data_IF_567735524504
#
_entry.id   IF_567735524504
#
_cell.length_a   1.000
_cell.length_b   1.000
_cell.length_c   1.000
_cell.angle_alpha   90.00
_cell.angle_beta   90.00
_cell.angle_gamma   90.00
#
_symmetry.space_group_name_H-M   'P 1'
#
loop_
_entity.id
_entity.type
_entity.pdbx_description
1 polymer ?
#
# COMPACT_ATOMS: atom_id res chain seq x y z
N UNK A 1 27.92 -0.78 -12.67
CA UNK A 1 26.61 0.04 -12.53
C UNK A 1 25.54 -0.97 -13.43
N UNK A 2 24.88 -2.14 -12.60
CA UNK A 2 24.08 -2.70 -13.51
C UNK A 2 22.58 -1.84 -14.57
N UNK A 3 22.00 -2.15 -15.54
CA UNK A 3 21.32 -1.19 -16.45
C UNK A 3 19.95 -1.22 -15.58
N UNK A 4 19.51 -1.71 -14.92
CA UNK A 4 18.41 -2.06 -14.05
C UNK A 4 18.46 -0.81 -13.06
N UNK A 5 19.82 -0.90 -11.95
CA UNK A 5 20.05 0.10 -11.35
C UNK A 5 19.70 1.62 -11.77
N UNK A 6 20.36 1.93 -12.95
CA UNK A 6 19.61 2.81 -13.91
C UNK A 6 18.64 3.42 -13.96
N UNK A 7 17.75 2.54 -14.60
CA UNK A 7 15.89 2.57 -14.38
C UNK A 7 16.08 3.02 -13.20
N UNK A 8 16.19 2.22 -12.00
CA UNK A 8 15.51 3.02 -10.50
C UNK A 8 16.00 3.93 -10.16
N UNK A 9 17.20 4.36 -10.32
CA UNK A 9 17.64 5.72 -10.09
C UNK A 9 16.83 6.57 -10.92
N UNK A 10 16.67 6.54 -12.32
CA UNK A 10 16.08 7.55 -13.26
C UNK A 10 14.43 7.44 -12.44
N UNK A 11 13.73 6.24 -12.42
CA UNK A 11 12.55 6.88 -11.06
C UNK A 11 12.58 7.83 -10.02
N UNK A 12 13.37 7.48 -9.65
CA UNK A 12 13.49 8.04 -8.17
C UNK A 12 13.66 9.13 -8.93
N UNK A 13 14.25 9.74 -9.43
CA UNK A 13 15.09 11.47 -10.17
C UNK A 13 13.54 11.80 -10.61
N UNK A 14 12.72 10.80 -11.26
CA UNK A 14 11.53 11.73 -11.66
C UNK A 14 10.36 11.80 -10.53
N UNK A 15 10.34 11.08 -9.51
CA UNK A 15 9.50 11.83 -8.55
C UNK A 15 10.05 12.63 -7.42
N UNK A 16 11.37 13.05 -7.61
CA UNK A 16 11.78 14.41 -6.88
C UNK A 16 11.43 15.24 -7.58
N UNK A 17 11.84 15.51 -8.86
CA UNK A 17 11.44 16.50 -9.68
C UNK A 17 10.01 16.39 -9.60
N UNK A 18 9.48 15.67 -9.67
CA UNK A 18 7.61 16.36 -9.92
C UNK A 18 7.23 16.82 -8.20
N UNK A 19 7.65 16.34 -7.47
CA UNK A 19 7.70 16.76 -5.85
C UNK A 19 7.94 18.33 -5.52
N UNK A 20 9.38 18.72 -6.35
CA UNK A 20 9.75 20.22 -6.48
C UNK A 20 9.45 20.96 -6.93
N UNK A 21 8.75 20.36 -8.10
CA UNK A 21 7.93 21.64 -8.85
C UNK A 21 6.51 21.35 -8.48
N UNK A 22 6.15 20.43 -7.67
CA UNK A 22 4.66 20.92 -7.10
C UNK A 22 4.84 21.80 -5.86
N UNK A 23 5.95 21.72 -4.84
CA UNK A 23 6.52 22.58 -4.20
C UNK A 23 6.79 24.33 -4.47
N UNK A 24 6.93 23.97 -5.49
CA UNK A 24 7.43 25.52 -6.28
C UNK A 24 6.26 26.37 -6.91
N UNK A 25 5.49 24.99 -7.67
CA UNK A 25 4.29 25.49 -7.57
C UNK A 25 3.17 25.95 -7.06
N UNK A 26 3.53 25.80 -5.75
CA UNK A 26 2.56 25.93 -3.90
C UNK A 26 2.94 27.34 -3.74
N UNK A 27 4.24 27.62 -3.78
CA UNK A 27 5.00 28.77 -3.21
C UNK A 27 4.29 30.00 -4.12
N UNK A 28 4.67 29.52 -5.49
CA UNK A 28 4.15 30.50 -6.33
C UNK A 28 2.77 31.00 -6.44
N UNK A 29 1.89 30.41 -5.89
CA UNK A 29 0.20 30.27 -6.24
C UNK A 29 0.27 30.89 -4.47
N UNK A 30 0.64 30.44 -3.28
CA UNK A 30 0.87 31.12 -2.28
C UNK A 30 1.23 32.88 -2.08
N UNK A 31 2.31 33.30 -3.28
CA UNK A 31 2.92 34.64 -3.41
C UNK A 31 1.45 35.54 -3.98
N UNK A 32 0.92 34.69 -5.15
CA UNK A 32 0.24 35.32 -5.98
C UNK A 32 -1.15 35.63 -5.12
N UNK A 33 -1.46 34.68 -4.41
CA UNK A 33 -2.75 34.91 -3.66
C UNK A 33 -2.80 36.07 -2.58
N UNK A 34 -1.71 36.36 -2.08
CA UNK A 34 -0.86 37.16 -1.07
C UNK A 34 -0.47 38.57 -1.57
N UNK A 35 -0.54 38.84 -2.88
CA UNK A 35 0.15 39.56 -3.84
C UNK A 35 -1.90 40.55 -4.40
N UNK A 36 -2.22 39.50 -4.70
CA UNK A 36 -3.46 39.95 -5.19
C UNK A 36 -4.27 40.46 -3.77
N UNK A 37 -4.72 40.27 -2.97
CA UNK A 37 -5.01 40.36 -1.48
C UNK A 37 -4.56 41.62 -1.35
N UNK A 38 -2.98 42.15 -1.59
CA UNK A 38 -2.68 43.89 -1.11
C UNK A 38 -3.58 44.41 -2.13
N UNK A 39 -3.39 44.27 -3.19
CA UNK A 39 -3.88 44.93 -4.74
C UNK A 39 -5.53 45.19 -4.23
N UNK A 40 -6.59 44.12 -3.83
CA UNK A 40 -7.68 44.31 -3.34
C UNK A 40 -7.77 45.70 -2.36
N UNK A 41 -7.27 45.34 -1.08
CA UNK A 41 -6.58 46.20 -0.61
C UNK A 41 -6.80 47.88 -0.76
N UNK A 42 -5.26 47.90 -1.60
CA UNK A 42 -5.13 49.38 -1.98
C UNK A 42 -6.62 49.61 -2.69
N UNK A 43 -7.15 49.22 -3.93
CA UNK A 43 -8.29 49.60 -3.92
C UNK A 43 -8.99 49.92 -2.99
N UNK A 44 -9.65 49.03 -2.38
CA UNK A 44 -10.85 49.39 -0.86
C UNK A 44 -10.23 50.98 -0.64
N UNK A 45 -8.65 51.55 -0.22
CA UNK A 45 -8.40 52.66 0.29
C UNK A 45 -8.65 53.75 -0.29
N UNK A 46 -8.65 53.50 -1.87
CA UNK A 46 -9.21 54.52 -2.78
C UNK A 46 -10.39 54.77 -3.32
N UNK A 47 -11.46 53.80 -3.43
CA UNK A 47 -12.84 53.81 -2.84
C UNK A 47 -13.38 54.18 -1.45
N UNK A 48 -12.70 53.69 -0.50
CA UNK A 48 -12.86 54.49 0.56
C UNK A 48 -12.89 55.95 0.93
N UNK A 49 -11.77 56.86 0.14
CA UNK A 49 -10.93 58.21 -0.15
C UNK A 49 -12.86 58.53 -1.33
N UNK A 50 -12.65 57.60 -2.31
CA UNK A 50 -13.79 58.38 -2.79
C UNK A 50 -15.11 58.55 -2.02
N UNK A 51 -15.44 57.92 -1.23
CA UNK A 51 -16.54 57.65 -0.71
C UNK A 51 -16.54 58.70 0.18
N UNK A 52 -15.44 59.15 0.99
CA UNK A 52 -15.17 60.22 1.54
C UNK A 52 -15.71 61.45 1.05
N UNK A 53 -14.92 61.76 -0.11
CA UNK A 53 -15.00 62.90 -1.18
C UNK A 53 -16.49 63.56 -1.61
N UNK A 54 -17.39 62.08 -1.63
CA UNK A 54 -18.56 62.03 -2.62
C UNK A 54 -19.49 62.75 -0.33
N UNK A 55 -19.21 62.46 0.73
CA UNK A 55 -19.80 62.93 1.12
C UNK A 55 -19.68 64.53 1.84
N UNK A 56 -18.59 64.61 1.72
CA UNK A 56 -18.20 66.16 1.45
C UNK A 56 -18.60 67.29 0.76
N UNK A 57 -19.10 66.53 -0.26
CA UNK A 57 -18.92 67.17 -1.60
C UNK A 57 -20.17 68.24 -1.50
N UNK A 58 -19.49 69.83 -1.94
CA UNK A 58 -20.78 70.73 -2.09
C UNK A 58 -21.23 70.90 -3.71
N UNK A 59 -22.44 72.07 -3.87
CA UNK A 59 -23.27 71.42 -4.99
C UNK A 59 -22.29 72.00 -6.67
N UNK A 60 -21.25 72.78 -6.11
CA UNK A 60 -20.25 72.89 -6.88
C UNK A 60 -19.46 71.87 -7.31
N UNK A 61 -18.87 70.89 -6.81
CA UNK A 61 -17.70 69.72 -6.83
C UNK A 61 -18.08 68.55 -8.08
N UNK A 62 -17.11 68.81 -8.58
CA UNK A 62 -17.14 67.85 -9.82
C UNK A 62 -16.84 66.41 -9.56
N UNK A 63 -18.10 65.77 -9.41
CA UNK A 63 -18.28 64.22 -9.11
C UNK A 63 -17.98 63.14 -9.80
N UNK A 64 -17.69 63.73 -10.92
CA UNK A 64 -17.48 62.79 -12.46
C UNK A 64 -16.75 61.84 -12.00
N UNK A 65 -15.26 62.02 -11.44
CA UNK A 65 -14.69 61.02 -11.38
C UNK A 65 -14.74 60.24 -9.71
N UNK A 66 -15.32 60.79 -8.79
CA UNK A 66 -15.73 60.18 -7.49
C UNK A 66 -16.91 59.16 -8.27
N UNK A 67 -17.76 59.46 -8.81
CA UNK A 67 -18.53 58.28 -9.27
C UNK A 67 -18.33 56.91 -9.88
N UNK A 68 -17.22 57.51 -11.19
CA UNK A 68 -16.98 56.56 -11.56
C UNK A 68 -15.70 55.62 -10.64
N UNK A 69 -15.03 56.00 -9.70
CA UNK A 69 -14.48 55.28 -8.83
C UNK A 69 -15.23 54.50 -8.11
N UNK A 70 -16.66 54.64 -7.74
CA UNK A 70 -17.05 54.16 -6.80
C UNK A 70 -18.35 52.53 -7.64
N UNK A 71 -18.40 53.19 -8.94
CA UNK A 71 -19.32 52.64 -9.56
C UNK A 71 -18.33 51.11 -10.40
N UNK A 72 -16.84 51.73 -10.84
CA UNK A 72 -16.20 50.83 -11.25
C UNK A 72 -15.53 49.38 -9.68
N UNK A 73 -15.79 49.41 -8.98
CA UNK A 73 -16.07 48.06 -8.56
C UNK A 73 -17.15 46.94 -8.42
N UNK A 74 -16.93 46.12 -9.53
CA UNK A 74 -17.57 44.88 -9.63
C UNK A 74 -17.35 43.67 -8.78
N UNK A 75 -16.47 43.63 -7.93
CA UNK A 75 -15.89 42.67 -7.76
C UNK A 75 -16.14 42.04 -6.09
N UNK A 76 -15.64 43.26 -5.40
CA UNK A 76 -15.04 43.40 -4.16
C UNK A 76 -16.35 43.75 -3.60
N UNK A 77 -16.64 42.77 -2.77
CA UNK A 77 -17.92 43.15 -1.17
C UNK A 77 -17.75 44.37 -0.64
N UNK A 78 -18.68 44.85 -1.02
CA UNK A 78 -18.30 45.96 0.44
C UNK A 78 -19.65 46.68 1.02
N UNK A 79 -19.59 46.81 2.33
CA UNK A 79 -20.27 47.36 2.98
C UNK A 79 -20.16 48.78 4.01
N UNK A 80 -21.30 49.54 3.83
CA UNK A 80 -20.70 50.83 4.46
C UNK A 80 -21.70 51.12 5.58
N UNK A 81 -21.45 51.10 6.87
CA UNK A 81 -21.63 50.99 7.86
C UNK A 81 -21.75 52.57 8.75
N UNK A 82 -22.77 53.08 9.67
CA UNK A 82 -22.66 54.45 10.12
C UNK A 82 -22.08 54.32 11.79
N UNK A 83 -22.07 55.12 12.37
CA UNK A 83 -21.68 55.38 13.90
C UNK A 83 -22.60 54.02 14.79
N UNK A 84 -23.65 54.35 14.45
CA UNK A 84 -24.56 53.12 15.08
C UNK A 84 -24.55 51.73 14.59
N UNK A 85 -23.20 51.71 13.83
CA UNK A 85 -22.91 50.12 12.87
C UNK A 85 -24.65 49.48 12.36
N UNK A 86 -25.17 50.64 11.75
CA UNK A 86 -26.14 50.34 10.96
C UNK A 86 -25.67 50.19 9.14
N UNK A 87 -25.72 49.54 8.03
CA UNK A 87 -25.70 49.20 7.19
C UNK A 87 -26.31 50.81 6.52
N UNK A 88 -25.77 51.37 5.68
CA UNK A 88 -26.04 52.65 4.64
C UNK A 88 -26.54 52.10 3.09
N UNK A 89 -25.12 51.08 2.43
CA UNK A 89 -25.73 50.95 1.92
C UNK A 89 -24.48 49.69 1.34
N UNK A 90 -24.50 48.67 0.49
CA UNK A 90 -23.74 47.73 0.22
C UNK A 90 -24.14 47.17 -1.37
N UNK A 91 -22.54 46.90 -1.90
CA UNK A 91 -22.60 46.23 -2.87
C UNK A 91 -21.44 44.84 -3.10
N UNK A 92 -21.95 44.33 -4.32
CA UNK A 92 -21.20 42.78 -4.44
C UNK A 92 -21.80 42.07 -3.32
N UNK A 93 -22.79 42.54 -2.38
CA UNK A 93 -22.57 41.07 -1.46
C UNK A 93 -24.55 40.67 -1.48
N UNK A 94 -24.11 39.18 -1.48
CA UNK A 94 -25.29 38.18 -1.91
C UNK A 94 -26.29 38.69 -0.71
N UNK A 95 -27.36 39.14 -0.82
CA UNK A 95 -28.61 39.19 0.43
C UNK A 95 -29.24 38.68 -0.30
N UNK A 96 -30.48 37.84 0.27
CA UNK A 96 -31.99 37.23 0.04
C UNK A 96 -32.76 38.50 0.82
N UNK A 97 -32.76 39.37 0.76
CA UNK A 97 -34.03 40.12 1.73
C UNK A 97 -35.05 40.14 1.13
N UNK A 98 -36.24 40.38 1.40
CA UNK A 98 -37.33 40.52 1.31
C UNK A 98 -38.12 42.10 1.11
N UNK A 99 -37.55 42.96 1.71
CA UNK A 99 -37.35 43.89 1.47
C UNK A 99 -36.06 44.78 1.68
N UNK A 100 -35.93 46.33 1.18
CA UNK A 100 -34.84 46.82 1.12
C UNK A 100 -34.54 47.06 2.75
N UNK A 101 -35.49 47.42 3.80
CA UNK A 101 -34.90 47.29 5.10
C UNK A 101 -34.11 45.87 5.71
N UNK A 102 -34.81 44.62 5.47
CA UNK A 102 -34.43 43.35 5.83
C UNK A 102 -32.88 43.34 4.96
N UNK A 103 -32.55 43.73 3.70
CA UNK A 103 -31.61 43.41 3.13
C UNK A 103 -30.16 44.68 3.85
N UNK A 104 -30.82 45.47 4.27
CA UNK A 104 -29.71 46.49 4.77
C UNK A 104 -29.51 45.62 6.49
N UNK A 105 -30.23 45.14 6.74
CA UNK A 105 -30.20 44.63 8.17
C UNK A 105 -29.27 43.18 8.21
N UNK A 106 -29.18 42.68 7.25
CA UNK A 106 -28.46 41.76 6.60
C UNK A 106 -27.45 42.39 6.62
N UNK A 107 -27.39 42.86 5.79
CA UNK A 107 -25.82 43.66 5.47
C UNK A 107 -25.43 44.10 6.79
N UNK A 108 -25.74 44.41 7.87
CA UNK A 108 -25.20 45.42 9.02
C UNK A 108 -25.01 44.37 9.56
N UNK A 109 -25.58 42.88 9.75
CA UNK A 109 -25.11 41.90 10.14
C UNK A 109 -23.91 40.86 9.41
N UNK A 110 -23.74 41.12 7.87
CA UNK A 110 -22.66 40.87 7.76
C UNK A 110 -21.03 41.74 7.93
N UNK A 111 -21.54 42.95 7.41
CA UNK A 111 -20.21 44.26 8.05
C UNK A 111 -20.09 44.24 9.71
N UNK A 112 -20.68 43.59 10.36
CA UNK A 112 -20.54 43.87 11.68
C UNK A 112 -19.33 42.43 12.25
N UNK A 113 -19.18 41.40 11.14
CA UNK A 113 -18.67 40.45 11.47
C UNK A 113 -17.12 40.88 10.54
N UNK A 114 -17.62 41.30 9.55
CA UNK A 114 -16.44 41.97 8.79
C UNK A 114 -15.43 42.55 9.38
N UNK A 115 -16.13 43.98 10.61
CA UNK A 115 -15.64 44.32 11.18
C UNK A 115 -14.82 44.18 12.64
N UNK A 116 -15.79 42.88 12.77
CA UNK A 116 -14.61 41.94 13.83
C UNK A 116 -13.48 41.51 13.72
N UNK A 117 -13.52 41.08 12.07
CA UNK A 117 -12.17 40.49 11.62
C UNK A 117 -11.27 41.56 11.33
N UNK A 118 -11.47 42.55 11.55
CA UNK A 118 -10.80 43.77 11.45
C UNK A 118 -10.42 44.76 9.71
N UNK A 119 -11.63 43.98 9.05
CA UNK A 119 -12.00 43.84 6.96
C UNK A 119 -12.43 45.31 7.20
N UNK A 120 -11.69 46.22 7.79
CA UNK A 120 -12.33 47.61 7.63
C UNK A 120 -11.96 49.07 7.29
N UNK A 121 -12.32 50.07 7.02
CA UNK A 121 -11.26 50.94 6.39
C UNK A 121 -12.35 52.28 7.14
N UNK A 122 -11.77 52.80 8.79
CA UNK A 122 -12.53 54.05 8.93
C UNK A 122 -12.38 55.79 8.17
N UNK A 123 -13.28 55.97 7.88
CA UNK A 123 -13.38 57.44 7.27
C UNK A 123 -14.17 57.81 8.03
N UNK A 124 -13.17 59.52 8.65
CA UNK A 124 -14.01 60.77 9.55
C UNK A 124 -14.84 61.13 8.64
N UNK A 125 -15.74 61.77 8.68
CA UNK A 125 -16.69 62.24 8.10
C UNK A 125 -16.31 63.88 8.38
N UNK A 126 -16.22 64.43 9.74
CA UNK A 126 -15.97 66.24 10.39
C UNK A 126 -14.95 65.77 11.11
N UNK A 127 -14.17 66.62 11.70
CA UNK A 127 -13.37 67.07 12.58
C UNK A 127 -13.52 66.53 13.98
N UNK A 128 -15.13 66.26 14.43
CA UNK A 128 -15.73 66.20 15.54
C UNK A 128 -15.69 64.35 15.15
N UNK A 129 -14.97 64.07 16.68
CA UNK A 129 -14.81 62.33 16.74
C UNK A 129 -16.17 61.43 16.38
N UNK A 130 -17.03 61.85 16.33
CA UNK A 130 -18.50 61.46 16.30
C UNK A 130 -19.17 61.04 15.05
N UNK A 131 -18.71 62.11 13.74
CA UNK A 131 -19.09 61.39 12.30
C UNK A 131 -18.24 60.83 11.94
N UNK A 132 -18.77 59.58 11.55
CA UNK A 132 -17.39 58.33 10.73
C UNK A 132 -18.48 57.22 10.40
N UNK A 133 -17.48 56.66 9.17
CA UNK A 133 -18.34 56.14 7.99
C UNK A 133 -17.46 54.45 8.86
N UNK A 134 -17.45 54.05 8.47
CA UNK A 134 -16.27 52.63 8.35
C UNK A 134 -17.27 51.22 7.04
N UNK A 135 -15.99 51.33 6.27
CA UNK A 135 -15.89 50.80 5.28
C UNK A 135 -15.35 49.39 5.12
N UNK A 136 -16.35 47.89 5.75
CA UNK A 136 -16.40 47.09 5.70
C UNK A 136 -16.18 46.04 4.30
N UNK A 137 -15.06 45.71 3.88
CA UNK A 137 -15.57 44.86 2.73
C UNK A 137 -14.37 43.51 2.64
N UNK A 138 -15.13 42.30 2.04
CA UNK A 138 -14.40 41.36 2.43
C UNK A 138 -14.25 40.69 0.74
N UNK A 139 -12.69 39.83 0.90
CA UNK A 139 -12.56 39.32 -0.11
C UNK A 139 -12.91 39.01 -1.82
N UNK A 140 -12.71 39.19 -2.64
CA UNK A 140 -13.53 39.27 -3.88
C UNK A 140 -13.67 37.48 -4.16
N UNK A 141 -14.58 37.32 -4.92
CA UNK A 141 -14.65 35.59 -5.19
C UNK A 141 -13.74 35.33 -5.84
N UNK A 142 -13.21 35.85 -6.56
CA UNK A 142 -11.72 35.45 -7.51
C UNK A 142 -10.41 35.02 -6.25
N UNK A 143 -10.17 35.96 -5.34
CA UNK A 143 -9.40 35.24 -4.12
C UNK A 143 -9.76 34.41 -3.74
N UNK A 144 -11.24 34.15 -2.90
CA UNK A 144 -11.64 33.11 -2.29
C UNK A 144 -11.41 32.10 -2.97
N UNK A 145 -11.56 31.88 -4.32
CA UNK A 145 -11.45 30.04 -5.79
C UNK A 145 -9.74 30.30 -5.71
N UNK A 146 -9.05 31.50 -5.53
CA UNK A 146 -7.74 30.72 -5.97
C UNK A 146 -7.29 30.37 -4.39
N UNK A 147 -7.65 31.03 -3.13
CA UNK A 147 -7.25 30.35 -1.96
C UNK A 147 -6.92 29.07 -1.60
N UNK A 148 -8.38 28.94 -2.47
CA UNK A 148 -8.82 27.50 -2.58
C UNK A 148 -7.68 26.33 -3.03
N UNK A 149 -7.03 26.92 -4.27
CA UNK A 149 -6.19 25.84 -5.52
C UNK A 149 -5.11 25.32 -5.07
N UNK A 150 -4.43 25.71 -3.89
CA UNK A 150 -3.38 25.26 -3.37
C UNK A 150 -3.58 23.83 -2.46
N UNK A 151 -4.54 23.98 -1.94
CA UNK A 151 -5.25 22.46 -1.42
C UNK A 151 -5.84 21.45 -2.46
N UNK A 152 -6.43 21.94 -3.10
CA UNK A 152 -6.46 21.41 -4.10
C UNK A 152 -5.37 20.57 -5.06
N UNK A 153 -4.33 21.10 -5.21
CA UNK A 153 -2.98 20.70 -5.79
C UNK A 153 -2.52 19.84 -4.68
N UNK A 154 -2.36 20.03 -3.34
CA UNK A 154 -1.57 19.59 -2.35
C UNK A 154 -2.64 18.01 -2.81
N UNK A 155 -3.76 18.13 -2.67
CA UNK A 155 -4.66 16.48 -2.55
C UNK A 155 -3.50 15.97 -4.36
N UNK A 156 -3.74 16.61 -5.16
CA UNK A 156 -3.24 15.82 -6.77
C UNK A 156 -2.30 15.43 -6.52
N UNK A 157 -1.07 16.22 -5.97
CA UNK A 157 0.52 15.66 -5.79
C UNK A 157 0.26 14.49 -4.70
N UNK A 158 0.02 14.67 -3.48
CA UNK A 158 -0.58 13.39 -2.04
C UNK A 158 -1.00 11.94 -3.18
N UNK A 159 -1.82 12.17 -4.41
CA UNK A 159 -2.36 11.04 -4.66
C UNK A 159 -1.51 10.82 -5.90
N UNK A 160 -0.43 11.36 -6.30
CA UNK A 160 0.23 10.74 -7.59
C UNK A 160 1.41 10.51 -6.82
N UNK A 161 1.92 10.76 -5.62
CA UNK A 161 3.00 10.05 -4.56
C UNK A 161 2.39 8.83 -4.51
N UNK A 162 1.50 8.70 -3.84
CA UNK A 162 0.75 7.28 -3.37
C UNK A 162 1.05 6.51 -4.67
N UNK A 163 -0.15 6.96 -6.03
CA UNK A 163 0.07 5.95 -7.12
C UNK A 163 1.55 5.22 -7.16
N UNK A 164 2.62 6.55 -7.52
CA UNK A 164 4.18 6.47 -7.66
C UNK A 164 4.44 5.29 -7.13
N UNK A 165 4.80 5.21 -5.36
CA UNK A 165 5.03 4.02 -4.12
C UNK A 165 4.38 3.16 -4.58
N UNK A 166 2.89 2.97 -5.10
CA UNK A 166 2.49 1.75 -4.96
C UNK A 166 3.19 1.31 -6.77
N UNK A 167 3.34 1.91 -7.70
CA UNK A 167 3.50 1.32 -9.30
C UNK A 167 4.94 0.95 -8.65
N UNK A 168 6.33 1.55 -7.91
CA UNK A 168 7.50 1.15 -7.36
C UNK A 168 6.97 -0.16 -6.86
N UNK A 169 6.62 -0.43 -5.46
CA UNK A 169 6.27 -1.68 -5.20
C UNK A 169 5.71 -3.22 -5.89
N UNK A 170 4.87 -2.75 -6.60
CA UNK A 170 4.67 -3.78 -7.39
C UNK A 170 5.76 -4.15 -8.95
N UNK A 171 6.22 -3.11 -9.29
CA UNK A 171 7.49 -3.43 -9.99
C UNK A 171 8.52 -4.18 -9.43
N UNK A 172 8.86 -3.64 -8.00
CA UNK A 172 10.17 -4.35 -7.52
C UNK A 172 9.24 -5.32 -7.13
N UNK A 173 8.48 -6.38 -6.62
CA UNK A 173 7.70 -7.41 -6.64
C UNK A 173 7.90 -8.38 -8.13
N UNK A 174 7.20 -7.58 -8.99
CA UNK A 174 7.74 -8.24 -10.07
C UNK A 174 9.47 -8.27 -10.96
N UNK A 175 9.86 -7.30 -10.57
CA UNK A 175 11.11 -8.56 -10.75
C UNK A 175 11.76 -9.16 -9.96
N UNK A 176 11.65 -9.47 -8.55
CA UNK A 176 11.82 -10.53 -7.82
C UNK A 176 11.34 -12.05 -7.96
N UNK A 177 10.18 -11.70 -9.00
CA UNK A 177 9.15 -12.95 -9.50
C UNK A 177 10.00 -13.49 -10.44
N UNK A 178 10.36 -12.43 -11.31
CA UNK A 178 10.98 -12.91 -12.54
C UNK A 178 12.50 -13.64 -12.96
N UNK A 179 13.28 -13.17 -11.74
CA UNK A 179 14.89 -13.71 -11.05
C UNK A 179 14.28 -14.84 -10.46
N UNK A 180 13.22 -15.08 -9.42
CA UNK A 180 12.90 -16.47 -8.90
C UNK A 180 12.34 -17.73 -10.23
N UNK A 181 11.70 -17.02 -11.25
CA UNK A 181 11.26 -17.82 -11.81
C UNK A 181 12.07 -18.40 -13.19
N UNK A 182 13.30 -17.54 -13.64
CA UNK A 182 14.49 -17.29 -14.50
C UNK A 182 15.49 -18.91 -14.38
N UNK A 183 15.92 -18.39 -12.56
CA UNK A 183 16.84 -19.55 -11.84
C UNK A 183 15.99 -21.01 -11.69
N UNK A 184 15.09 -20.50 -11.26
CA UNK A 184 14.23 -21.96 -11.11
C UNK A 184 14.32 -23.14 -12.29
N UNK A 185 13.93 -22.13 -13.61
CA UNK A 185 13.62 -22.69 -14.71
C UNK A 185 15.38 -23.14 -15.09
N UNK A 186 16.55 -21.89 -15.19
CA UNK A 186 17.72 -22.97 -15.50
C UNK A 186 18.36 -23.80 -14.54
N UNK A 187 17.85 -23.33 -13.36
CA UNK A 187 18.43 -24.76 -12.66
C UNK A 187 17.82 -26.21 -12.86
N UNK A 188 16.81 -26.44 -13.24
CA UNK A 188 15.78 -27.13 -13.73
C UNK A 188 16.43 -28.03 -14.73
N UNK A 189 16.71 -26.83 -15.82
CA UNK A 189 17.20 -27.32 -17.43
C UNK A 189 18.96 -28.04 -16.88
N UNK A 190 19.36 -27.26 -16.01
CA UNK A 190 20.80 -27.67 -16.31
C UNK A 190 21.27 -28.82 -15.07
N UNK A 191 20.07 -29.29 -14.12
CA UNK A 191 19.73 -30.58 -13.39
C UNK A 191 19.57 -31.67 -14.45
N UNK A 192 18.17 -31.39 -15.05
CA UNK A 192 17.84 -32.37 -15.43
C UNK A 192 18.52 -33.15 -16.81
N UNK A 193 19.66 -32.42 -17.54
CA UNK A 193 20.78 -33.07 -18.79
C UNK A 193 21.20 -33.95 -17.38
N UNK A 194 22.18 -33.75 -16.56
CA UNK A 194 23.08 -34.93 -16.13
C UNK A 194 22.20 -36.06 -15.38
N UNK A 195 20.92 -36.04 -14.74
CA UNK A 195 20.32 -36.45 -14.36
C UNK A 195 19.71 -37.64 -15.25
N UNK A 196 19.45 -37.14 -16.63
CA UNK A 196 19.39 -38.18 -17.34
C UNK A 196 20.29 -38.98 -18.27
N UNK A 197 21.33 -38.79 -17.81
CA UNK A 197 22.51 -39.50 -18.30
C UNK A 197 22.91 -40.27 -17.35
N UNK A 198 22.27 -40.40 -15.69
CA UNK A 198 22.49 -40.97 -15.16
C UNK A 198 21.55 -42.30 -15.05
N UNK A 199 20.55 -41.95 -15.43
CA UNK A 199 19.39 -42.97 -15.56
C UNK A 199 19.77 -43.51 -16.81
N UNK A 200 20.41 -43.26 -17.90
CA UNK A 200 20.48 -44.30 -19.04
C UNK A 200 21.98 -45.18 -18.26
N UNK A 201 22.97 -44.66 -17.57
CA UNK A 201 23.86 -45.36 -17.24
C UNK A 201 23.43 -46.44 -16.03
N UNK A 202 22.57 -46.22 -15.17
CA UNK A 202 21.88 -47.18 -14.43
C UNK A 202 21.52 -48.35 -15.20
N UNK A 203 20.56 -48.21 -16.05
CA UNK A 203 20.32 -49.05 -16.84
C UNK A 203 21.05 -49.54 -17.75
N UNK A 204 22.25 -49.13 -17.96
CA UNK A 204 23.31 -50.00 -18.81
C UNK A 204 23.56 -51.14 -17.65
N UNK A 205 24.04 -50.56 -16.16
CA UNK A 205 24.45 -51.24 -15.49
C UNK A 205 23.61 -52.54 -14.69
N UNK A 206 22.10 -51.94 -14.56
CA UNK A 206 21.46 -53.03 -14.64
C UNK A 206 20.88 -54.03 -15.25
N UNK A 207 21.93 -53.71 -17.01
CA UNK A 207 21.18 -55.19 -18.18
C UNK A 207 22.76 -55.85 -17.43
N UNK A 208 23.88 -55.46 -17.19
CA UNK A 208 25.23 -55.92 -17.04
C UNK A 208 25.54 -56.81 -15.85
N UNK A 209 24.92 -56.09 -14.75
CA UNK A 209 24.71 -56.67 -13.61
C UNK A 209 23.48 -56.53 -13.04
N UNK A 210 22.53 -57.38 -13.49
CA UNK A 210 21.25 -57.72 -12.87
C UNK A 210 21.09 -57.79 -11.32
N UNK A 211 22.30 -58.56 -10.44
CA UNK A 211 21.94 -59.33 -9.20
C UNK A 211 23.15 -58.37 -8.06
N UNK A 212 23.15 -57.15 -8.78
CA UNK A 212 23.94 -55.93 -7.90
C UNK A 212 22.93 -55.38 -6.98
N UNK A 213 23.11 -55.20 -5.54
CA UNK A 213 22.06 -54.75 -4.91
C UNK A 213 22.18 -53.06 -4.43
N UNK A 214 23.48 -52.26 -5.20
CA UNK A 214 23.81 -51.10 -5.53
C UNK A 214 22.86 -50.71 -6.54
N UNK A 215 22.48 -51.43 -7.17
CA UNK A 215 21.85 -50.64 -8.76
C UNK A 215 20.41 -49.81 -8.43
N UNK A 216 19.34 -50.64 -7.51
CA UNK A 216 18.23 -50.29 -7.02
C UNK A 216 18.45 -49.02 -6.32
N UNK A 217 19.61 -49.02 -5.04
CA UNK A 217 19.22 -47.82 -4.40
C UNK A 217 19.92 -46.45 -5.35
N UNK A 218 21.02 -47.02 -6.48
CA UNK A 218 21.37 -46.02 -7.35
C UNK A 218 19.93 -45.45 -7.88
N UNK A 219 19.48 -46.41 -8.36
CA UNK A 219 18.10 -45.57 -9.13
C UNK A 219 16.90 -45.12 -8.08
N UNK A 220 17.02 -45.32 -7.38
CA UNK A 220 16.03 -44.51 -6.44
C UNK A 220 16.70 -43.11 -5.61
N UNK A 221 17.97 -43.25 -5.82
CA UNK A 221 18.80 -41.69 -5.64
C UNK A 221 18.56 -40.57 -7.19
N UNK A 222 18.79 -41.29 -7.82
CA UNK A 222 18.86 -40.56 -9.13
C UNK A 222 17.32 -40.12 -9.38
N UNK A 223 16.15 -40.93 -9.60
CA UNK A 223 14.53 -40.81 -9.11
C UNK A 223 14.51 -39.29 -8.27
N UNK A 224 15.06 -39.62 -7.11
CA UNK A 224 14.99 -38.44 -6.12
C UNK A 224 15.66 -37.13 -6.56
N UNK A 225 16.69 -37.28 -7.12
CA UNK A 225 17.31 -36.23 -7.97
C UNK A 225 16.71 -35.45 -9.09
N UNK A 226 15.23 -36.20 -9.93
CA UNK A 226 14.59 -36.02 -10.68
C UNK A 226 13.60 -35.63 -10.52
N UNK A 227 13.14 -36.05 -9.35
CA UNK A 227 11.80 -35.01 -8.61
C UNK A 227 11.90 -33.58 -8.06
N UNK A 228 13.31 -33.57 -7.85
CA UNK A 228 13.65 -32.31 -7.49
C UNK A 228 14.02 -31.36 -8.56
N UNK A 229 14.68 -31.91 -9.56
CA UNK A 229 14.63 -30.95 -11.29
C UNK A 229 13.26 -30.92 -11.53
N UNK A 230 12.28 -31.37 -11.23
CA UNK A 230 10.70 -31.49 -12.00
C UNK A 230 10.51 -30.34 -10.46
N UNK A 231 10.14 -30.66 -9.74
CA UNK A 231 9.54 -29.20 -8.64
C UNK A 231 10.42 -28.00 -8.73
N UNK A 232 11.85 -27.51 -9.26
CA UNK A 232 12.06 -26.36 -9.59
C UNK A 232 11.44 -26.22 -11.37
N UNK A 233 11.44 -27.16 -11.84
CA UNK A 233 10.78 -26.92 -13.08
C UNK A 233 9.22 -25.90 -12.90
N UNK A 234 8.28 -26.93 -12.36
CA UNK A 234 6.86 -26.34 -11.82
C UNK A 234 6.79 -24.80 -11.21
N UNK A 235 7.83 -24.58 -10.26
CA UNK A 235 8.00 -23.37 -9.97
C UNK A 235 8.19 -22.32 -10.87
N UNK A 236 9.02 -22.45 -11.94
CA UNK A 236 9.56 -21.99 -13.26
C UNK A 236 8.16 -21.98 -14.19
N UNK A 237 7.35 -22.64 -14.30
CA UNK A 237 6.45 -22.70 -14.97
C UNK A 237 4.80 -22.32 -14.81
N UNK A 238 4.68 -21.88 -13.68
CA UNK A 238 3.47 -21.58 -12.88
C UNK A 238 2.28 -22.60 -13.21
N UNK A 239 2.26 -24.00 -12.68
CA UNK A 239 1.07 -24.79 -13.17
C UNK A 239 -0.07 -24.35 -12.62
N UNK A 240 -0.94 -24.61 -13.61
CA UNK A 240 -2.36 -24.17 -13.07
C UNK A 240 -3.23 -25.15 -12.12
N UNK A 241 -3.64 -24.41 -10.72
CA UNK A 241 -3.94 -25.68 -9.99
C UNK A 241 -5.53 -26.08 -10.71
N UNK A 242 -5.14 -27.70 -9.80
CA UNK A 242 -6.42 -28.25 -10.15
C UNK A 242 -7.22 -29.16 -9.17
N UNK A 243 -8.71 -29.22 -9.10
CA UNK A 243 -9.12 -29.68 -8.11
C UNK A 243 -8.46 -31.26 -7.77
N UNK A 244 -7.85 -30.81 -6.26
CA UNK A 244 -7.47 -32.25 -5.85
C UNK A 244 -7.60 -32.25 -4.50
N UNK A 245 -7.78 -33.68 -3.84
CA UNK A 245 -8.10 -33.91 -2.64
C UNK A 245 -6.71 -33.64 -1.50
N UNK A 246 -6.93 -32.81 -0.38
CA UNK A 246 -6.22 -32.63 0.64
C UNK A 246 -5.55 -33.72 1.18
N UNK A 247 -6.63 -34.71 1.41
CA UNK A 247 -6.74 -36.12 2.50
C UNK A 247 -5.13 -36.72 1.83
N UNK A 248 -5.64 -37.02 0.66
CA UNK A 248 -4.73 -37.71 -0.55
C UNK A 248 -3.47 -37.18 -0.51
N UNK A 249 -3.03 -36.17 -0.54
CA UNK A 249 -1.90 -35.27 -0.49
C UNK A 249 -1.03 -35.27 0.88
N UNK A 250 -1.48 -35.07 1.92
CA UNK A 250 -1.49 -35.19 3.01
C UNK A 250 -1.09 -36.76 3.74
N UNK A 251 -1.65 -37.97 2.95
CA UNK A 251 -1.49 -39.48 3.62
C UNK A 251 0.03 -39.28 3.02
N UNK A 252 -0.11 -39.29 1.51
CA UNK A 252 1.14 -39.17 0.29
C UNK A 252 2.74 -38.81 1.55
N UNK A 253 2.20 -37.71 2.02
CA UNK A 253 2.96 -36.96 2.45
C UNK A 253 3.80 -37.68 3.73
N UNK A 254 2.90 -38.15 4.39
CA UNK A 254 2.81 -39.06 5.61
C UNK A 254 3.33 -40.36 5.44
N UNK A 255 3.28 -41.25 4.49
CA UNK A 255 3.95 -42.33 4.45
C UNK A 255 4.91 -42.05 3.66
N UNK A 256 5.28 -41.07 2.95
CA UNK A 256 6.74 -40.42 2.75
C UNK A 256 7.59 -40.50 3.85
N UNK A 257 7.21 -39.55 4.84
CA UNK A 257 8.01 -39.28 6.10
C UNK A 257 8.24 -40.75 6.69
N UNK A 258 7.39 -41.23 7.18
CA UNK A 258 7.51 -42.25 7.92
C UNK A 258 8.07 -43.09 7.64
N UNK A 259 8.83 -43.43 6.53
CA UNK A 259 9.85 -44.49 5.60
C UNK A 259 11.09 -43.53 5.38
N UNK A 260 11.25 -42.49 6.29
CA UNK A 260 12.37 -41.81 6.30
C UNK A 260 13.00 -41.14 7.44
N UNK A 261 12.12 -40.79 8.34
CA UNK A 261 12.26 -40.48 9.92
C UNK A 261 12.67 -41.83 10.77
N UNK A 262 13.40 -41.18 11.92
CA UNK A 262 14.13 -42.27 12.76
C UNK A 262 12.74 -42.62 13.58
N UNK A 263 12.38 -44.09 14.22
CA UNK A 263 11.57 -44.48 14.62
C UNK A 263 11.18 -43.94 16.00
N UNK A 264 12.08 -42.29 16.34
CA UNK A 264 11.65 -41.49 17.80
C UNK A 264 11.07 -40.49 17.45
N UNK A 265 10.46 -40.21 16.20
CA UNK A 265 9.36 -39.18 15.26
C UNK A 265 8.71 -40.10 15.78
N UNK A 266 7.45 -39.63 16.23
CA UNK A 266 5.91 -39.89 16.25
C UNK A 266 5.29 -39.02 14.95
N UNK A 267 4.48 -39.70 14.10
CA UNK A 267 3.80 -39.21 13.00
C UNK A 267 2.36 -39.46 13.16
N UNK A 268 1.60 -38.26 13.77
CA UNK A 268 0.19 -37.90 13.87
C UNK A 268 -0.55 -37.58 12.80
N UNK A 269 -1.75 -38.07 12.60
CA UNK A 269 -2.76 -37.47 11.74
C UNK A 269 -3.93 -37.26 12.44
N UNK A 270 -4.29 -36.35 11.85
CA UNK A 270 -5.93 -35.54 12.48
C UNK A 270 -6.80 -34.83 11.22
N UNK A 271 -7.59 -36.20 10.72
CA UNK A 271 -7.84 -35.12 9.29
C UNK A 271 -9.79 -36.06 9.07
N UNK A 272 -10.88 -35.06 8.64
CA UNK A 272 -11.52 -35.50 8.48
C UNK A 272 -11.62 -36.56 7.61
N UNK A 273 -13.07 -37.44 7.82
CA UNK A 273 -13.16 -38.74 7.51
C UNK A 273 -14.06 -38.75 5.59
N UNK A 274 -14.31 -37.44 5.37
CA UNK A 274 -14.13 -36.94 4.08
C UNK A 274 -13.39 -36.23 3.50
N UNK A 275 -13.48 -36.44 2.04
CA UNK A 275 -12.76 -35.76 1.19
C UNK A 275 -12.73 -34.25 1.69
N UNK A 276 -11.79 -33.36 1.09
CA UNK A 276 -11.47 -31.95 1.61
C UNK A 276 -10.72 -31.87 -0.02
N UNK A 277 -11.75 -31.01 -0.70
CA UNK A 277 -11.00 -31.11 -2.22
C UNK A 277 -11.01 -29.26 -2.20
N UNK A 278 -9.55 -29.45 -2.80
CA UNK A 278 -9.21 -27.65 -3.33
C UNK A 278 -8.56 -27.43 -4.32
N UNK A 279 -8.45 -26.64 -4.89
CA UNK A 279 -7.66 -26.44 -6.26
C UNK A 279 -6.08 -26.11 -5.84
N UNK A 280 -5.25 -26.84 -6.66
CA UNK A 280 -4.06 -27.20 -5.95
C UNK A 280 -2.98 -27.88 -6.93
N UNK A 281 -2.25 -27.54 -7.07
CA UNK A 281 -1.31 -28.86 -7.65
C UNK A 281 -0.44 -29.43 -6.87
N UNK A 282 -1.00 -30.46 -6.37
CA UNK A 282 -0.66 -31.59 -5.26
C UNK A 282 0.65 -31.74 -5.46
N UNK A 283 1.64 -31.85 -6.27
CA UNK A 283 3.10 -32.11 -5.80
C UNK A 283 4.19 -31.12 -5.62
N UNK A 284 3.36 -29.60 -6.07
CA UNK A 284 4.01 -28.38 -5.46
C UNK A 284 3.55 -28.69 -3.47
N UNK A 285 2.62 -28.98 -3.23
CA UNK A 285 1.74 -28.63 -2.29
C UNK A 285 2.25 -29.64 -1.55
N UNK A 286 2.51 -30.70 -1.90
CA UNK A 286 3.76 -32.15 -1.49
C UNK A 286 4.57 -31.34 -0.52
N UNK A 287 5.17 -31.17 -1.49
CA UNK A 287 6.72 -29.84 -1.23
C UNK A 287 6.87 -29.10 -0.31
N UNK A 288 5.73 -28.65 0.24
CA UNK A 288 5.31 -27.64 0.90
C UNK A 288 5.29 -28.39 2.56
N UNK A 289 4.28 -29.48 2.35
CA UNK A 289 4.30 -29.75 3.77
C UNK A 289 5.18 -30.80 3.98
N UNK A 290 5.98 -31.36 2.78
CA UNK A 290 7.69 -32.38 2.92
C UNK A 290 8.67 -31.55 3.37
N UNK A 291 8.10 -29.81 3.14
CA UNK A 291 9.04 -29.05 3.99
C UNK A 291 9.08 -28.89 4.94
N UNK A 292 7.93 -28.42 5.68
CA UNK A 292 7.16 -27.82 7.13
C UNK A 292 8.01 -29.62 8.04
N UNK A 293 7.66 -30.60 7.72
CA UNK A 293 7.87 -31.58 8.36
C UNK A 293 9.11 -31.83 8.50
N UNK A 294 10.09 -31.82 7.57
CA UNK A 294 11.39 -32.05 7.73
C UNK A 294 12.34 -30.73 8.85
N UNK A 295 11.33 -29.77 8.47
CA UNK A 295 11.84 -28.59 9.39
C UNK A 295 11.33 -29.10 10.85
N UNK A 296 10.61 -29.87 10.95
CA UNK A 296 10.06 -30.16 12.36
C UNK A 296 11.25 -31.33 12.69
N UNK A 297 11.55 -32.26 12.05
CA UNK A 297 12.61 -33.26 12.04
C UNK A 297 13.51 -32.57 12.86
N UNK A 298 14.19 -31.99 12.06
CA UNK A 298 15.30 -30.98 12.28
C UNK A 298 15.13 -30.63 13.67
N UNK A 299 14.15 -29.95 13.70
CA UNK A 299 13.99 -28.59 15.24
C UNK A 299 14.09 -30.11 16.49
N UNK A 300 13.84 -30.94 16.49
CA UNK A 300 13.70 -31.93 17.30
C UNK A 300 14.63 -33.17 17.56
N UNK A 301 15.78 -32.87 16.14
CA UNK A 301 17.56 -33.13 17.08
C UNK A 301 17.12 -34.93 16.60
N UNK A 302 18.07 -35.39 17.54
CA UNK A 302 18.92 -36.81 18.26
C UNK A 302 17.40 -37.17 19.03
N UNK A 303 16.69 -35.88 19.75
CA UNK A 303 16.16 -36.77 21.08
C UNK A 303 14.53 -37.33 20.07
N UNK A 304 14.54 -36.85 19.22
CA UNK A 304 12.97 -37.07 18.19
C UNK A 304 12.00 -36.00 19.24
N UNK A 305 10.79 -36.96 18.64
CA UNK A 305 9.23 -35.61 19.34
C UNK A 305 7.64 -36.36 18.26
N UNK A 306 6.99 -35.61 18.03
CA UNK A 306 5.90 -36.09 17.81
C UNK A 306 5.44 -35.07 16.36
N UNK A 307 5.20 -35.07 15.93
CA UNK A 307 4.91 -33.94 14.35
C UNK A 307 3.28 -34.35 14.12
N UNK A 308 2.49 -33.65 14.38
CA UNK A 308 0.87 -33.55 14.19
C UNK A 308 0.59 -33.08 13.17
N UNK A 309 -0.15 -33.70 11.91
CA UNK A 309 -0.56 -32.69 10.98
C UNK A 309 -2.19 -32.82 10.97
N UNK A 310 -2.76 -31.57 11.12
CA UNK A 310 -3.91 -31.68 11.14
C UNK A 310 -4.79 -30.73 10.04
N UNK A 311 -5.69 -31.22 9.48
CA UNK A 311 -6.85 -30.99 8.18
C UNK A 311 -8.31 -30.40 8.96
N UNK A 312 -8.70 -29.21 9.07
CA UNK A 312 -9.53 -28.96 9.23
C UNK A 312 -10.33 -27.54 8.52
N UNK A 313 -11.73 -27.65 8.75
CA UNK A 313 -12.70 -26.92 7.52
C UNK A 313 -12.78 -25.90 9.01
N UNK A 314 -12.84 -24.80 7.71
CA UNK A 314 -14.16 -23.34 8.79
C UNK A 314 -14.39 -22.27 7.47
N UNK A 315 -15.33 -22.37 7.36
CA UNK A 315 -15.97 -20.77 6.83
C UNK A 315 -15.48 -20.75 5.86
N UNK A 316 -15.64 -21.70 4.91
CA UNK A 316 -15.56 -22.35 3.13
C UNK A 316 -13.77 -22.45 2.87
N UNK A 317 -13.16 -22.17 3.98
CA UNK A 317 -11.61 -22.85 4.14
C UNK A 317 -10.93 -24.27 4.74
N UNK A 318 -10.57 -24.64 4.16
CA UNK A 318 -9.13 -25.55 4.34
C UNK A 318 -8.38 -25.14 5.57
N UNK A 319 -8.10 -25.43 6.63
CA UNK A 319 -7.23 -25.28 7.25
C UNK A 319 -5.77 -26.26 7.68
N UNK A 320 -4.66 -26.41 7.20
CA UNK A 320 -3.93 -27.11 7.60
C UNK A 320 -2.33 -26.95 8.74
N UNK A 321 -2.74 -27.60 9.49
CA UNK A 321 -1.34 -27.22 10.62
C UNK A 321 -0.31 -28.51 10.58
N UNK A 322 0.75 -27.98 11.07
CA UNK A 322 1.95 -29.03 11.02
C UNK A 322 2.52 -28.17 12.18
N UNK A 323 2.09 -29.17 13.18
CA UNK A 323 2.83 -28.96 15.07
C UNK A 323 3.61 -30.09 15.07
N UNK A 324 4.88 -29.92 15.51
CA UNK A 324 5.86 -30.29 16.08
C UNK A 324 6.49 -30.02 17.82
N UNK A 325 7.19 -30.91 18.16
CA UNK A 325 7.20 -30.99 19.88
C UNK A 325 9.20 -30.64 19.84
N UNK A 326 9.37 -29.54 18.54
CA UNK A 326 10.94 -29.08 18.92
C UNK A 326 10.78 -28.00 19.83
N UNK A 327 12.63 -27.47 19.15
CA UNK A 327 13.25 -26.48 19.94
C UNK A 327 12.40 -24.82 19.90
N UNK A 328 11.42 -25.05 19.06
CA UNK A 328 10.84 -23.79 18.66
C UNK A 328 11.84 -22.78 17.50
N UNK A 329 11.05 -21.74 17.78
CA UNK A 329 11.70 -20.08 17.00
C UNK A 329 11.27 -19.47 17.91
N UNK A 330 12.83 -18.66 18.09
CA UNK A 330 12.38 -17.23 18.89
C UNK A 330 11.39 -16.27 18.62
N UNK A 331 10.72 -15.19 19.26
CA UNK A 331 9.99 -14.29 19.04
C UNK A 331 10.87 -13.23 17.73
N UNK A 332 11.78 -13.22 17.61
CA UNK A 332 12.66 -12.06 17.48
C UNK A 332 12.83 -12.84 15.57
N UNK A 333 12.79 -14.09 15.48
CA UNK A 333 13.16 -14.67 14.47
C UNK A 333 12.05 -14.84 13.89
N UNK A 334 10.62 -15.02 14.48
CA UNK A 334 9.07 -15.35 13.67
C UNK A 334 9.10 -14.53 12.87
N UNK A 335 9.70 -13.72 12.41
CA UNK A 335 9.14 -12.51 11.17
C UNK A 335 10.23 -12.68 10.37
N UNK A 336 11.27 -13.44 10.24
CA UNK A 336 12.22 -13.69 9.25
C UNK A 336 12.53 -15.20 8.68
N UNK A 337 11.52 -16.07 9.29
CA UNK A 337 12.01 -17.22 8.67
C UNK A 337 11.59 -17.35 7.57
N UNK A 338 10.12 -17.01 6.63
CA UNK A 338 9.69 -17.16 5.41
C UNK A 338 11.10 -16.05 4.66
N UNK A 339 11.87 -15.36 5.08
CA UNK A 339 12.57 -14.61 4.14
C UNK A 339 13.75 -15.54 3.74
N UNK A 340 14.19 -14.99 2.40
CA UNK A 340 14.87 -16.21 1.66
C UNK A 340 16.31 -15.50 2.00
N UNK A 341 16.95 -17.08 2.39
CA UNK A 341 18.22 -16.93 2.96
C UNK A 341 18.30 -17.17 4.47
N UNK A 342 17.10 -17.38 5.16
CA UNK A 342 17.19 -17.25 6.40
C UNK A 342 17.23 -18.26 7.23
N UNK A 343 18.27 -19.02 7.61
CA UNK A 343 18.28 -20.24 8.30
C UNK A 343 19.16 -20.03 9.72
N UNK A 344 19.29 -21.16 10.71
CA UNK A 344 19.60 -21.07 11.82
C UNK A 344 20.61 -22.87 11.87
N UNK A 345 20.61 -22.99 10.35
CA UNK A 345 21.58 -24.19 10.61
C UNK A 345 22.19 -23.61 9.66
N UNK A 346 24.04 -25.10 10.29
CA UNK A 346 25.09 -25.21 9.95
C UNK A 346 25.14 -25.63 7.89
N UNK A 347 24.63 -26.07 7.83
CA UNK A 347 23.87 -26.52 6.19
C UNK A 347 22.66 -26.19 5.45
N UNK A 348 22.11 -25.66 5.00
CA UNK A 348 20.83 -25.23 4.25
C UNK A 348 21.08 -23.87 3.98
N UNK A 349 20.30 -23.92 2.76
CA UNK A 349 20.25 -22.21 2.13
C UNK A 349 19.42 -21.39 2.16
N UNK A 350 19.00 -22.03 3.34
CA UNK A 350 17.43 -20.85 3.73
C UNK A 350 16.04 -20.48 3.02
N UNK A 351 15.80 -21.96 1.78
CA UNK A 351 15.23 -21.24 1.11
C UNK A 351 13.85 -21.98 1.10
N UNK A 352 14.22 -23.05 2.08
CA UNK A 352 12.39 -24.31 2.04
C UNK A 352 11.29 -23.24 2.01
N UNK A 353 11.27 -22.50 3.65
CA UNK A 353 10.05 -21.94 4.20
C UNK A 353 9.90 -21.13 3.20
N UNK A 354 10.69 -19.94 2.59
CA UNK A 354 10.35 -18.68 1.98
C UNK A 354 9.51 -19.33 0.42
N UNK A 355 10.11 -20.55 0.11
CA UNK A 355 9.84 -21.79 -1.22
C UNK A 355 7.95 -21.67 -1.15
N UNK A 356 8.30 -22.69 0.27
CA UNK A 356 7.22 -22.88 0.75
C UNK A 356 5.81 -21.59 0.92
N UNK A 357 6.15 -20.72 1.23
CA UNK A 357 5.24 -19.44 1.52
C UNK A 357 4.61 -18.84 -0.21
N UNK A 358 5.61 -19.01 -0.97
CA UNK A 358 5.97 -18.61 -2.01
C UNK A 358 4.66 -19.34 -2.96
N UNK A 359 4.95 -20.97 -2.87
CA UNK A 359 4.32 -21.63 -3.27
C UNK A 359 2.53 -21.86 -2.84
N UNK A 360 2.18 -21.26 -1.24
CA UNK A 360 1.00 -21.23 -0.64
C UNK A 360 0.37 -19.86 -1.46
N UNK A 361 1.30 -18.71 -1.15
CA UNK A 361 0.35 -18.03 -1.22
C UNK A 361 0.50 -16.81 -3.03
N UNK A 362 1.45 -17.29 -3.55
CA UNK A 362 1.71 -16.99 -5.26
C UNK A 362 0.68 -17.48 -6.19
N UNK A 363 0.90 -19.32 -6.18
CA UNK A 363 0.32 -20.34 -6.65
C UNK A 363 -1.03 -20.62 -6.12
N UNK A 364 -1.38 -21.12 -4.91
CA UNK A 364 -2.44 -21.73 -4.95
C UNK A 364 -3.41 -20.35 -3.86
N UNK A 365 -2.68 -19.08 -4.12
CA UNK A 365 -3.53 -18.21 -3.59
C UNK A 365 -3.90 -18.31 -2.05
N UNK A 366 -3.44 -19.12 -1.39
CA UNK A 366 -3.41 -19.22 0.27
C UNK A 366 -2.84 -18.17 1.35
N UNK A 367 -2.62 -18.72 2.62
CA UNK A 367 -1.89 -17.79 3.36
C UNK A 367 -1.36 -19.10 4.12
N UNK A 368 0.27 -18.52 4.53
CA UNK A 368 1.03 -19.46 5.73
C UNK A 368 1.38 -18.46 6.14
N UNK A 369 1.51 -19.18 7.71
CA UNK A 369 1.83 -18.62 8.53
C UNK A 369 2.57 -19.29 10.06
N UNK A 370 3.00 -19.17 10.95
CA UNK A 370 3.63 -19.63 12.71
C UNK A 370 2.06 -19.05 13.30
N UNK A 371 1.41 -20.09 13.55
CA UNK A 371 0.18 -19.85 14.45
C UNK A 371 0.64 -19.63 16.22
N UNK A 372 1.84 -20.58 16.48
CA UNK A 372 2.43 -20.39 17.76
C UNK A 372 4.07 -21.22 17.56
N UNK A 373 4.69 -20.55 18.55
CA UNK A 373 5.81 -21.17 18.83
C UNK A 373 6.71 -20.78 20.18
N UNK A 374 6.87 -21.50 21.02
CA UNK A 374 7.70 -21.47 22.16
C UNK A 374 9.01 -21.98 21.62
N UNK A 375 10.21 -21.85 22.37
CA UNK A 375 11.35 -22.04 22.62
C UNK A 375 11.35 -23.29 23.74
N UNK A 376 11.51 -24.32 22.81
CA UNK A 376 11.95 -25.55 24.10
C UNK A 376 10.03 -26.12 24.29
N UNK A 377 9.34 -26.18 23.28
CA UNK A 377 8.21 -26.58 23.38
C UNK A 377 7.72 -26.83 22.02
N UNK A 378 8.01 -26.62 20.77
CA UNK A 378 7.94 -26.22 19.52
C UNK A 378 7.28 -25.43 18.68
N UNK A 379 7.12 -25.73 17.52
CA UNK A 379 6.27 -24.42 16.54
C UNK A 379 5.15 -25.10 16.07
N UNK A 380 4.25 -24.12 15.78
CA UNK A 380 2.92 -24.98 14.51
C UNK A 380 2.54 -24.03 13.44
N UNK A 381 3.17 -24.41 12.32
CA UNK A 381 2.97 -23.79 11.04
C UNK A 381 1.51 -23.89 10.69
N UNK A 382 1.06 -22.81 10.33
CA UNK A 382 -0.60 -22.65 9.55
C UNK A 382 -1.08 -22.76 8.26
N UNK A 383 -1.82 -23.14 7.66
CA UNK A 383 -1.95 -22.85 6.21
C UNK A 383 -3.22 -22.80 6.14
N UNK A 384 -3.83 -21.60 4.93
CA UNK A 384 -5.62 -21.13 4.67
C UNK A 384 -5.28 -21.96 3.69
N UNK A 385 -5.85 -22.30 2.78
CA UNK A 385 -6.63 -22.39 1.53
C UNK A 385 -7.92 -22.15 0.90
N UNK A 386 -8.62 -21.47 0.24
CA UNK A 386 -9.76 -21.91 -0.22
C UNK A 386 -10.38 -23.08 -0.65
N UNK A 387 -11.28 -22.93 -0.38
CA UNK A 387 -12.06 -24.58 -0.65
C UNK A 387 -13.20 -24.51 -1.78
N UNK A 388 -13.13 -25.08 -2.74
CA UNK A 388 -14.24 -25.27 -3.98
C UNK A 388 -15.36 -25.32 -3.73
N UNK A 389 -16.12 -24.03 -3.84
CA UNK A 389 -17.20 -24.49 -3.36
C UNK A 389 -18.89 -25.00 -4.65
#
# INVERSE_FOLDING_TARGET
>A
MNWTDRIRQVKIYWVIAAVLIAVASLLVSHFLVRDMATEERNRMEVWAEAMRTLNKADENTDLSLVLKVINENHSIPVIVLDDQNKAQTFRNVEIEGKDEQDSLRQASLIGLRLLAQGKNIKIELDDSAHDYLQVCYDESVMIRRLSVYPYIQLGVVLLFVVIAIFALLISKKAEQNKVWVGLSKETAHQLGTPISSLMAWIEILRMNYPDDELIPEMNQDVKRLQLIADRFSKIGSLPEPVPASLNEVLEHVIAYMDRRTSRKVQLVKEMPSHEVIVRMNASLFEWVIENLCKNAVDAMGAEGGRITLRLMEASHRSIIEVEDTGKGIRKKDMKHVFRPGFTTKQRGWGLGLSLAKRIVEEYHHGKIWIKSSEPGKGTTFRIELKMES
#
